data_IF_746439174999
#
_entry.id   IF_746439174999
#
_cell.length_a   1.000
_cell.length_b   1.000
_cell.length_c   1.000
_cell.angle_alpha   90.00
_cell.angle_beta   90.00
_cell.angle_gamma   90.00
#
_symmetry.space_group_name_H-M   'P 1'
#
loop_
_entity.id
_entity.type
_entity.pdbx_description
1 polymer ?
#
# COMPACT_ATOMS: atom_id res chain seq x y z
N UNK A 1 0.42 -16.33 1.84
CA UNK A 1 0.60 -14.65 2.82
C UNK A 1 1.86 -14.17 2.79
N UNK A 2 2.01 -13.60 1.86
CA UNK A 2 3.44 -12.44 1.63
C UNK A 2 3.55 -11.32 2.52
N UNK A 3 2.76 -10.86 2.46
CA UNK A 3 2.96 -8.96 3.52
C UNK A 3 2.33 -8.64 4.69
N UNK A 4 2.39 -9.69 5.85
CA UNK A 4 2.15 -9.45 7.28
C UNK A 4 4.05 -8.72 8.17
N UNK A 5 4.60 -9.96 7.58
CA UNK A 5 5.81 -9.11 8.13
C UNK A 5 7.09 -8.30 7.40
N UNK A 6 6.86 -7.59 6.61
CA UNK A 6 7.79 -6.52 5.84
C UNK A 6 6.91 -5.34 5.59
N UNK A 7 5.83 -5.35 6.23
CA UNK A 7 4.97 -3.44 6.54
C UNK A 7 5.17 -3.17 7.63
N UNK A 8 5.99 -1.91 7.80
CA UNK A 8 6.66 -1.06 8.65
C UNK A 8 5.02 -0.97 9.14
N UNK A 9 5.10 -0.02 10.87
CA UNK A 9 4.04 0.26 11.20
C UNK A 9 3.28 1.69 10.31
N UNK A 10 4.13 2.32 10.18
CA UNK A 10 3.71 3.43 9.49
C UNK A 10 2.84 3.44 8.08
N UNK A 11 3.62 2.55 7.07
CA UNK A 11 3.21 1.79 5.86
C UNK A 11 1.66 1.27 6.53
N UNK A 12 1.16 0.14 7.37
CA UNK A 12 -0.36 0.14 7.44
C UNK A 12 -0.87 1.02 8.30
N UNK A 13 -0.26 2.26 8.81
CA UNK A 13 -1.15 3.29 9.06
C UNK A 13 -1.71 4.36 8.01
N UNK A 14 -0.84 4.03 7.10
CA UNK A 14 -1.24 4.38 5.06
C UNK A 14 -2.14 3.87 4.71
N UNK A 15 -1.56 2.78 4.86
CA UNK A 15 -2.87 1.53 4.31
C UNK A 15 -4.49 1.60 5.03
N UNK A 16 -4.52 1.88 6.24
CA UNK A 16 -5.76 2.10 7.19
C UNK A 16 -6.43 3.28 6.22
N UNK A 17 -5.56 4.63 6.67
CA UNK A 17 -6.14 5.65 5.94
C UNK A 17 -6.27 5.76 4.71
N UNK A 18 -5.91 4.97 3.73
CA UNK A 18 -6.59 4.86 2.33
C UNK A 18 -8.17 4.26 2.63
N UNK A 19 -7.57 3.38 2.77
CA UNK A 19 -9.09 2.74 3.49
C UNK A 19 -10.46 2.85 4.02
N UNK A 20 -10.09 3.67 4.94
CA UNK A 20 -10.33 4.95 5.64
C UNK A 20 -11.30 6.12 4.67
N UNK A 21 -10.31 6.52 3.55
CA UNK A 21 -10.83 7.57 2.92
C UNK A 21 -11.69 7.00 1.42
N UNK A 22 -11.32 6.03 0.85
CA UNK A 22 -12.48 5.14 0.23
C UNK A 22 -13.73 4.71 0.92
N UNK A 23 -13.97 4.17 1.97
CA UNK A 23 -14.92 3.60 2.98
C UNK A 23 -16.32 5.08 3.03
N UNK A 24 -15.19 6.33 3.52
CA UNK A 24 -16.26 7.48 3.55
C UNK A 24 -16.16 8.42 2.69
N UNK A 25 -15.53 7.99 1.44
CA UNK A 25 -15.84 8.76 0.04
C UNK A 25 -17.30 8.64 -0.52
N UNK A 26 -17.93 9.68 -0.63
CA UNK A 26 -19.47 9.79 -1.45
C UNK A 26 -19.44 9.56 -2.78
N UNK A 27 -18.75 10.18 -3.44
CA UNK A 27 -18.34 9.79 -4.63
C UNK A 27 -17.42 8.84 -5.38
N UNK A 28 -18.14 8.33 -6.26
CA UNK A 28 -17.67 7.40 -6.95
C UNK A 28 -16.41 7.38 -7.70
N UNK A 29 -15.95 8.74 -8.30
CA UNK A 29 -14.90 9.56 -8.53
C UNK A 29 -13.81 9.28 -7.68
N UNK A 30 -14.09 10.00 -6.40
CA UNK A 30 -12.96 10.33 -5.43
C UNK A 30 -12.74 8.77 -4.98
N UNK A 31 -13.91 7.55 -4.48
CA UNK A 31 -13.28 6.30 -4.22
C UNK A 31 -12.22 5.91 -5.11
N UNK A 32 -12.42 5.61 -6.39
CA UNK A 32 -11.49 5.25 -7.60
C UNK A 32 -9.71 6.35 -7.70
N UNK A 33 -10.49 7.22 -7.16
CA UNK A 33 -8.89 8.01 -7.13
C UNK A 33 -8.15 7.42 -5.86
N UNK A 34 -8.81 7.13 -4.66
CA UNK A 34 -7.94 6.57 -3.40
C UNK A 34 -7.83 5.53 -3.90
N UNK A 35 -8.71 4.69 -4.10
CA UNK A 35 -7.89 2.75 -4.64
C UNK A 35 -7.14 3.33 -5.52
N UNK A 36 -6.98 3.99 -6.72
CA UNK A 36 -5.80 3.83 -7.38
C UNK A 36 -4.36 4.40 -6.65
N UNK A 37 -4.47 5.49 -6.02
CA UNK A 37 -3.67 5.64 -4.50
C UNK A 37 -3.21 4.44 -4.21
N UNK A 38 -4.15 3.90 -3.40
CA UNK A 38 -3.97 2.56 -2.73
C UNK A 38 -2.77 1.71 -3.03
N UNK A 39 -3.22 1.20 -4.44
CA UNK A 39 -2.93 0.33 -5.80
C UNK A 39 -1.32 0.68 -5.99
N UNK A 40 -0.80 2.03 -6.30
CA UNK A 40 -0.22 2.59 -6.36
C UNK A 40 0.96 2.37 -5.17
N UNK A 41 0.84 2.75 -4.18
CA UNK A 41 1.62 2.45 -2.41
C UNK A 41 1.89 1.05 -2.64
N UNK A 42 0.99 0.33 -2.06
CA UNK A 42 0.89 -1.29 -2.42
C UNK A 42 2.68 -1.95 -3.19
N UNK A 43 1.80 -1.43 -4.95
CA UNK A 43 2.92 -1.86 -5.84
C UNK A 43 4.51 -1.14 -5.04
N UNK A 44 4.44 0.22 -4.84
CA UNK A 44 6.18 0.39 -4.44
C UNK A 44 6.41 -0.32 -3.17
N UNK A 45 5.41 -0.48 -2.38
CA UNK A 45 5.88 -1.39 -0.79
C UNK A 45 6.35 -3.15 -1.72
N UNK A 46 5.80 -3.63 -2.67
CA UNK A 46 6.28 -4.63 -3.60
C UNK A 46 7.35 -4.60 -4.10
N UNK A 47 7.55 -3.44 -5.21
CA UNK A 47 8.99 -3.63 -5.43
C UNK A 47 10.57 -3.30 -4.46
N UNK A 48 10.14 -2.25 -3.51
CA UNK A 48 10.60 -2.39 -2.45
C UNK A 48 11.02 -3.49 -1.91
N UNK A 49 10.41 -3.96 -1.67
CA UNK A 49 10.15 -5.79 -1.01
C UNK A 49 11.34 -6.24 -1.54
N UNK A 50 11.00 -6.61 -2.96
CA UNK A 50 10.86 -7.26 -4.00
C UNK A 50 13.09 -7.00 -3.99
N UNK A 51 13.29 -5.89 -4.43
CA UNK A 51 14.38 -5.11 -4.17
C UNK A 51 15.25 -5.48 -3.02
N UNK A 52 14.99 -5.42 -2.25
CA UNK A 52 15.50 -5.83 -0.69
C UNK A 52 16.05 -6.79 -0.60
N UNK A 53 15.33 -8.00 -1.21
CA UNK A 53 15.69 -9.43 -1.13
C UNK A 53 16.55 -9.45 -2.15
N UNK A 54 17.12 -8.94 -3.25
CA UNK A 54 18.01 -9.29 -4.36
C UNK A 54 19.37 -8.57 -3.91
N UNK A 55 19.07 -7.57 -2.86
CA UNK A 55 20.39 -7.13 -2.43
C UNK A 55 20.55 -7.90 -1.26
N UNK A 56 20.26 -9.06 -0.63
CA UNK A 56 21.09 -9.80 0.68
C UNK A 56 21.99 -10.92 -0.31
N UNK A 57 21.78 -10.85 -1.70
CA UNK A 57 23.04 -11.99 -2.42
C UNK A 57 24.43 -11.33 -3.17
N UNK A 58 24.66 -10.32 -2.64
CA UNK A 58 25.95 -9.80 -2.46
C UNK A 58 27.15 -9.97 -1.56
#
# INVERSE_FOLDING_TARGET
>A
MLLSHHVTVEQRKKIKHFKQLIRDSRSAKERLMYQQQLNQFVERLFIENRLQRHGEHK
#
